data_IF_448604641610
#
_entry.id   IF_448604641610
#
_cell.length_a   1.000
_cell.length_b   1.000
_cell.length_c   1.000
_cell.angle_alpha   90.00
_cell.angle_beta   90.00
_cell.angle_gamma   90.00
#
_symmetry.space_group_name_H-M   'P 1'
#
loop_
_entity.id
_entity.type
_entity.pdbx_description
1 polymer ?
#
# COMPACT_ATOMS: atom_id res chain seq x y z
N UNK A 1 -13.76 -15.62 14.62
CA UNK A 1 -11.99 -16.04 13.51
C UNK A 1 -12.07 -14.70 13.40
N UNK A 2 -10.52 -14.34 13.67
CA UNK A 2 -10.36 -13.19 12.75
C UNK A 2 -8.97 -13.40 11.78
N UNK A 3 -8.61 -14.66 11.90
CA UNK A 3 -7.21 -14.59 11.04
C UNK A 3 -7.52 -15.06 9.48
N UNK A 4 -6.94 -14.25 8.99
CA UNK A 4 -7.00 -13.68 7.16
C UNK A 4 -6.46 -13.98 6.69
N UNK A 5 -6.31 -15.15 5.08
CA UNK A 5 -5.18 -15.47 4.79
C UNK A 5 -5.65 -14.85 2.87
N UNK A 6 -4.80 -13.77 3.10
CA UNK A 6 -5.07 -13.30 1.60
C UNK A 6 -3.82 -13.00 0.88
N UNK A 7 -3.98 -12.86 -0.65
CA UNK A 7 -2.97 -11.75 -1.26
C UNK A 7 -1.77 -10.66 -0.72
N UNK A 8 -2.96 -9.78 0.05
CA UNK A 8 -2.58 -8.71 1.16
C UNK A 8 -1.55 -9.42 2.23
N UNK A 9 -1.39 -10.57 1.86
CA UNK A 9 -0.34 -10.89 3.38
C UNK A 9 -1.85 -11.65 5.07
N UNK A 10 -0.87 -12.18 5.46
CA UNK A 10 -1.55 -13.10 6.66
C UNK A 10 -1.98 -12.08 7.98
N UNK A 11 -2.66 -11.75 8.26
CA UNK A 11 -3.27 -11.01 9.21
C UNK A 11 -4.60 -11.55 10.28
N UNK A 12 -4.58 -11.42 11.58
CA UNK A 12 -5.87 -11.69 12.48
C UNK A 12 -4.94 -10.67 13.51
N UNK A 13 -6.31 -10.76 14.52
CA UNK A 13 -5.89 -10.50 16.04
C UNK A 13 -5.17 -11.18 16.43
N UNK A 14 -4.27 -10.38 17.35
CA UNK A 14 -3.01 -11.12 18.30
C UNK A 14 -4.01 -11.83 18.69
N UNK A 15 -3.48 -12.90 19.66
CA UNK A 15 -3.48 -14.34 21.07
C UNK A 15 -4.61 -14.73 20.32
N UNK A 16 -5.61 -15.27 21.26
CA UNK A 16 -6.66 -15.80 20.97
C UNK A 16 -6.47 -17.60 20.82
N UNK A 17 -7.08 -18.46 19.68
CA UNK A 17 -6.92 -19.51 19.31
C UNK A 17 -6.21 -20.00 18.09
N UNK A 18 -5.39 -20.94 18.49
CA UNK A 18 -4.79 -21.16 17.21
C UNK A 18 -5.63 -21.62 15.84
N UNK A 19 -5.06 -20.66 14.70
CA UNK A 19 -6.15 -21.25 13.41
C UNK A 19 -7.10 -19.87 13.26
N UNK A 20 -7.54 -19.51 14.39
CA UNK A 20 -8.86 -17.98 14.43
C UNK A 20 -8.35 -16.63 14.33
N UNK A 21 -7.00 -16.85 14.97
CA UNK A 21 -6.20 -15.26 15.36
C UNK A 21 -4.84 -15.34 14.93
N UNK A 22 -4.55 -14.49 14.76
CA UNK A 22 -2.73 -14.42 14.85
C UNK A 22 -2.13 -15.08 16.34
N UNK A 23 -1.88 -16.10 16.04
CA UNK A 23 -1.14 -16.73 17.79
C UNK A 23 0.29 -16.86 16.95
N UNK A 24 1.19 -17.22 18.16
CA UNK A 24 2.38 -17.22 17.82
C UNK A 24 2.67 -18.54 17.22
N UNK A 25 2.20 -19.77 17.56
CA UNK A 25 1.90 -20.65 16.82
C UNK A 25 1.83 -20.59 15.16
N UNK A 26 0.51 -19.84 14.52
CA UNK A 26 0.95 -19.09 13.49
C UNK A 26 1.32 -18.72 12.60
N UNK A 27 2.18 -17.98 13.60
CA UNK A 27 3.27 -16.81 12.92
C UNK A 27 4.33 -17.63 12.17
N UNK A 28 4.88 -18.58 13.07
CA UNK A 28 5.91 -19.74 12.95
C UNK A 28 5.74 -20.23 11.70
N UNK A 29 4.12 -21.36 11.72
CA UNK A 29 3.78 -21.83 10.38
C UNK A 29 4.26 -21.66 9.52
N UNK A 30 3.15 -19.77 9.00
CA UNK A 30 3.11 -19.08 7.93
C UNK A 30 4.37 -18.56 7.74
N UNK A 31 5.20 -18.47 8.80
CA UNK A 31 6.78 -17.95 8.20
C UNK A 31 7.21 -18.96 7.73
N UNK A 32 7.55 -20.53 8.42
CA UNK A 32 8.05 -21.40 7.70
C UNK A 32 7.35 -21.92 6.50
N UNK A 33 6.15 -21.65 5.50
CA UNK A 33 5.80 -22.02 4.87
C UNK A 33 6.20 -20.69 3.76
N UNK A 34 6.65 -20.14 3.72
CA UNK A 34 6.70 -18.90 3.27
C UNK A 34 8.51 -19.43 2.97
N UNK A 35 9.66 -20.09 4.16
CA UNK A 35 10.53 -20.15 3.48
C UNK A 35 10.53 -21.55 2.45
N UNK A 36 9.76 -22.27 2.70
CA UNK A 36 9.72 -23.62 2.35
C UNK A 36 9.43 -22.96 0.60
N UNK A 37 8.80 -22.48 0.64
CA UNK A 37 8.03 -21.34 -1.02
C UNK A 37 9.15 -21.06 -2.11
N UNK A 38 10.27 -20.38 -0.70
CA UNK A 38 11.17 -19.93 -1.02
C UNK A 38 12.07 -20.57 -1.79
N UNK A 39 12.37 -21.61 -1.02
CA UNK A 39 13.42 -22.85 -0.93
C UNK A 39 12.67 -23.94 -2.36
N UNK A 40 11.75 -24.35 -2.48
CA UNK A 40 11.56 -24.70 -3.81
C UNK A 40 11.59 -24.23 -5.04
N UNK A 41 11.14 -22.65 -5.02
CA UNK A 41 11.65 -21.56 -6.11
C UNK A 41 12.72 -21.42 -6.44
N UNK A 42 13.87 -21.62 -5.52
CA UNK A 42 15.37 -21.63 -5.72
C UNK A 42 15.80 -22.95 -6.59
N UNK A 43 15.43 -24.22 -6.19
CA UNK A 43 15.88 -24.96 -6.72
C UNK A 43 15.11 -25.87 -7.63
N UNK A 44 13.60 -25.12 -8.49
CA UNK A 44 13.48 -24.65 -9.38
C UNK A 44 14.11 -23.92 -10.84
N UNK A 45 14.79 -22.96 -10.19
CA UNK A 45 15.51 -21.72 -10.87
C UNK A 45 16.89 -22.57 -11.56
N UNK A 46 17.50 -22.63 -10.51
CA UNK A 46 18.88 -23.71 -10.69
C UNK A 46 18.98 -24.76 -11.60
N UNK A 47 17.76 -25.70 -11.28
CA UNK A 47 17.57 -26.64 -12.05
C UNK A 47 17.36 -26.53 -13.41
N UNK A 48 16.53 -25.31 -14.02
CA UNK A 48 16.17 -24.69 -15.54
C UNK A 48 17.44 -23.95 -16.00
N UNK A 49 18.06 -23.37 -15.02
CA UNK A 49 19.34 -22.95 -15.86
C UNK A 49 20.34 -23.37 -16.00
N UNK A 50 20.63 -24.72 -16.41
CA UNK A 50 22.06 -25.05 -17.04
C UNK A 50 22.56 -25.31 -18.09
N UNK A 51 21.86 -23.90 -18.43
CA UNK A 51 22.87 -22.89 -20.30
C UNK A 51 23.28 -21.34 -19.68
N UNK A 52 22.94 -20.38 -19.01
CA UNK A 52 23.89 -19.35 -19.08
C UNK A 52 24.12 -18.66 -18.05
N UNK A 53 24.95 -17.84 -18.49
CA UNK A 53 26.25 -17.00 -17.57
C UNK A 53 25.10 -15.61 -16.83
N UNK A 54 24.82 -15.51 -15.81
CA UNK A 54 24.81 -14.86 -14.86
C UNK A 54 25.51 -15.30 -13.54
N UNK A 55 26.92 -15.19 -13.70
CA UNK A 55 27.58 -16.10 -11.79
C UNK A 55 27.44 -15.18 -11.08
N UNK A 56 26.87 -14.43 -10.91
CA UNK A 56 27.05 -13.10 -9.45
C UNK A 56 25.79 -13.38 -8.31
N UNK A 57 24.83 -14.08 -8.81
CA UNK A 57 23.68 -14.64 -7.78
C UNK A 57 23.67 -16.37 -7.76
N UNK A 58 24.75 -17.01 -8.66
CA UNK A 58 24.24 -18.42 -8.47
C UNK A 58 25.37 -18.70 -7.01
N UNK A 59 26.30 -17.75 -6.39
CA UNK A 59 27.43 -18.21 -5.96
C UNK A 59 27.56 -18.33 -4.62
N UNK A 60 26.00 -18.07 -4.22
CA UNK A 60 25.57 -17.59 -2.63
C UNK A 60 24.99 -19.01 -2.13
N UNK A 61 25.78 -19.46 -0.85
CA UNK A 61 25.56 -20.64 -0.54
C UNK A 61 24.03 -21.12 0.40
N UNK A 62 23.62 -19.56 0.96
CA UNK A 62 22.27 -19.51 1.84
C UNK A 62 21.64 -18.30 1.03
N UNK A 63 20.47 -18.59 1.55
CA UNK A 63 19.09 -17.62 1.32
C UNK A 63 19.14 -16.53 2.16
N UNK A 64 18.71 -15.07 1.28
CA UNK A 64 19.12 -14.40 2.26
C UNK A 64 17.25 -14.05 2.69
N UNK A 65 16.93 -13.20 3.66
CA UNK A 65 15.84 -12.22 3.96
C UNK A 65 15.48 -11.36 4.85
N UNK A 66 15.03 -10.16 4.61
CA UNK A 66 14.71 -8.56 5.08
C UNK A 66 13.29 -9.15 5.71
N UNK A 67 13.14 -8.73 6.75
CA UNK A 67 12.58 -8.12 7.88
C UNK A 67 12.26 -7.02 8.60
N UNK A 68 11.34 -6.42 8.31
CA UNK A 68 10.85 -4.92 8.63
C UNK A 68 9.55 -4.81 9.48
N UNK A 69 9.03 -4.00 10.22
CA UNK A 69 8.03 -4.27 11.18
C UNK A 69 7.68 -2.79 11.49
N UNK A 70 6.69 -2.40 11.27
CA UNK A 70 5.92 -0.82 12.04
C UNK A 70 6.11 -1.09 13.84
N UNK A 71 5.52 0.10 14.68
CA UNK A 71 5.88 0.48 15.75
C UNK A 71 4.73 -0.85 16.81
N UNK A 72 3.67 -1.06 16.41
CA UNK A 72 2.59 -2.23 16.61
C UNK A 72 2.90 -2.30 18.05
N UNK A 73 2.23 -2.76 19.64
CA UNK A 73 2.61 -3.10 19.69
C UNK A 73 3.85 -4.89 20.31
N UNK A 74 2.58 -5.75 19.69
CA UNK A 74 3.36 -7.03 18.93
C UNK A 74 4.15 -7.04 18.24
N UNK A 75 4.68 -6.37 17.62
CA UNK A 75 5.62 -6.30 16.46
C UNK A 75 6.94 -6.42 16.97
N UNK A 76 7.35 -6.52 17.66
CA UNK A 76 8.89 -6.89 18.44
C UNK A 76 8.49 -8.43 18.97
N UNK A 77 7.51 -9.15 19.54
CA UNK A 77 7.39 -10.41 19.50
C UNK A 77 7.17 -11.20 18.35
N UNK A 78 6.24 -10.47 17.51
CA UNK A 78 6.10 -11.23 16.06
C UNK A 78 7.19 -11.04 15.35
N UNK A 79 7.76 -10.04 15.46
CA UNK A 79 9.28 -10.18 14.50
C UNK A 79 10.77 -11.38 15.36
N UNK A 80 10.73 -11.41 16.46
CA UNK A 80 11.66 -12.25 17.26
C UNK A 80 11.16 -13.89 16.68
N UNK A 81 9.77 -13.91 16.63
CA UNK A 81 9.55 -15.25 16.34
C UNK A 81 9.64 -16.08 14.72
N UNK A 82 9.50 -14.09 13.64
CA UNK A 82 9.85 -14.46 12.25
C UNK A 82 11.00 -14.70 11.91
N UNK A 83 12.01 -13.58 12.84
CA UNK A 83 13.33 -13.95 12.47
C UNK A 83 14.10 -15.20 13.14
N UNK A 84 13.84 -15.60 14.42
CA UNK A 84 14.41 -17.15 14.69
C UNK A 84 13.65 -18.52 13.67
N UNK A 85 12.66 -18.27 12.81
CA UNK A 85 11.64 -19.17 12.69
C UNK A 85 12.69 -19.30 10.90
N UNK A 86 12.94 -18.26 10.56
CA UNK A 86 13.85 -17.95 9.16
C UNK A 86 15.00 -18.67 9.71
N UNK A 87 15.82 -18.45 10.68
CA UNK A 87 17.34 -18.76 11.02
C UNK A 87 17.00 -20.17 11.35
N UNK A 88 16.16 -20.45 11.76
CA UNK A 88 15.85 -22.27 11.99
C UNK A 88 15.90 -22.83 10.61
N UNK A 89 15.49 -22.24 9.29
CA UNK A 89 15.68 -22.94 8.70
C UNK A 89 16.76 -22.39 7.57
N UNK A 90 17.65 -22.15 8.23
CA UNK A 90 19.14 -22.15 7.49
C UNK A 90 19.00 -20.61 6.45
N UNK A 91 18.23 -19.80 6.98
CA UNK A 91 18.25 -18.43 5.77
C UNK A 91 18.60 -17.49 6.88
N UNK A 92 20.17 -16.87 6.39
CA UNK A 92 20.13 -15.69 6.29
C UNK A 92 18.88 -14.14 6.71
N UNK A 93 19.01 -13.66 8.25
CA UNK A 93 17.94 -12.31 7.90
C UNK A 93 18.92 -11.50 8.20
N UNK A 94 18.20 -10.73 7.70
CA UNK A 94 18.64 -9.34 7.37
C UNK A 94 17.58 -8.18 8.29
N UNK A 95 17.82 -7.74 9.43
CA UNK A 95 16.23 -7.49 10.36
C UNK A 95 16.80 -5.80 10.61
N UNK A 96 15.55 -4.49 9.82
CA UNK A 96 15.32 -3.67 10.02
C UNK A 96 14.94 -2.89 11.38
N UNK A 97 14.69 -3.93 12.28
CA UNK A 97 13.77 -3.56 13.40
C UNK A 97 12.59 -2.87 13.00
N UNK A 98 12.04 -1.26 13.63
CA UNK A 98 11.32 -0.35 12.82
C UNK A 98 11.65 -0.26 11.71
N UNK A 99 10.48 -0.18 10.88
CA UNK A 99 10.48 0.07 9.14
C UNK A 99 9.30 0.20 8.73
N UNK A 100 9.21 1.00 7.40
CA UNK A 100 8.20 1.36 6.80
C UNK A 100 8.00 0.21 5.49
N UNK A 101 6.64 -0.28 5.50
CA UNK A 101 6.73 -0.60 4.39
C UNK A 101 7.94 -0.86 3.26
N UNK A 102 7.68 0.48 2.45
CA UNK A 102 8.13 0.96 0.94
C UNK A 102 10.01 0.95 1.24
N UNK A 103 10.45 1.60 3.10
CA UNK A 103 11.31 0.97 2.84
C UNK A 103 11.91 -0.43 3.28
N UNK A 104 11.01 -1.09 3.59
CA UNK A 104 11.48 -2.83 3.55
C UNK A 104 11.43 -3.19 2.39
N UNK A 105 10.50 -3.20 1.54
CA UNK A 105 10.61 -3.29 0.02
C UNK A 105 11.45 -2.83 -0.81
N UNK A 106 12.55 -2.04 -0.55
CA UNK A 106 13.46 -1.09 -1.07
C UNK A 106 14.73 -2.30 -0.54
N UNK A 107 14.62 -2.42 1.01
CA UNK A 107 15.52 -2.93 1.72
C UNK A 107 16.28 -4.71 0.82
N UNK A 108 14.70 -5.14 0.68
CA UNK A 108 14.84 -6.55 -0.34
C UNK A 108 15.44 -6.34 -1.70
N UNK A 109 15.43 -4.85 -2.45
CA UNK A 109 16.10 -4.64 -3.55
C UNK A 109 17.31 -4.73 -3.38
N UNK A 110 17.76 -4.04 -2.32
CA UNK A 110 19.09 -3.42 -2.12
C UNK A 110 20.07 -4.48 -1.37
N UNK A 111 19.20 -4.96 -1.05
CA UNK A 111 20.04 -6.19 -0.20
C UNK A 111 20.24 -7.36 -0.99
N UNK A 112 19.66 -7.65 -2.08
CA UNK A 112 19.56 -8.64 -2.86
C UNK A 112 19.25 -9.76 -2.50
N UNK A 113 17.71 -9.57 -1.44
CA UNK A 113 17.67 -10.51 -0.72
C UNK A 113 16.95 -11.47 -1.73
N UNK A 114 16.22 -12.63 -1.15
CA UNK A 114 15.50 -13.59 -1.89
C UNK A 114 13.98 -13.35 -1.85
N UNK A 115 13.47 -12.40 -0.76
CA UNK A 115 12.77 -12.00 -0.30
C UNK A 115 12.53 -11.04 1.30
N UNK A 116 11.05 -10.83 1.28
CA UNK A 116 11.04 -10.25 2.70
C UNK A 116 9.78 -10.26 3.52
N UNK A 117 9.50 -9.55 4.74
CA UNK A 117 8.26 -10.13 5.66
C UNK A 117 8.31 -8.83 6.30
N UNK A 118 6.98 -8.12 5.78
CA UNK A 118 6.98 -6.78 6.60
C UNK A 118 5.97 -7.26 7.72
N UNK A 119 6.29 -6.83 8.77
CA UNK A 119 4.69 -7.56 9.92
C UNK A 119 4.54 -5.68 10.59
N UNK A 120 3.36 -5.85 9.39
CA UNK A 120 2.35 -4.51 9.72
C UNK A 120 0.72 -5.09 9.12
N UNK A 121 -0.35 -4.74 9.82
CA UNK A 121 -1.68 -4.61 9.75
C UNK A 121 -2.12 -3.37 9.01
N UNK A 122 -1.21 -2.91 8.20
CA UNK A 122 -1.42 -1.30 7.90
C UNK A 122 -1.90 -0.29 9.00
N UNK A 123 -3.51 0.53 8.37
CA UNK A 123 -4.46 1.00 8.85
C UNK A 123 -5.76 -0.03 9.74
N UNK A 124 -5.23 -1.42 10.18
CA UNK A 124 -5.82 -1.81 10.85
C UNK A 124 -5.98 -1.73 12.45
N UNK A 125 -7.03 -1.51 13.14
CA UNK A 125 -6.79 -0.98 15.23
C UNK A 125 -5.47 -1.73 15.46
N UNK A 126 -4.71 -1.38 16.68
CA UNK A 126 -3.89 -1.41 17.15
C UNK A 126 -3.59 -3.47 18.21
N UNK A 127 -4.78 -4.12 18.04
CA UNK A 127 -5.06 -5.29 18.51
C UNK A 127 -4.73 -6.06 17.30
N UNK A 128 -4.38 -5.71 15.65
CA UNK A 128 -4.34 -6.76 14.61
C UNK A 128 -2.55 -6.43 14.62
N UNK A 129 -2.35 -7.75 13.72
CA UNK A 129 -0.85 -7.52 13.25
C UNK A 129 -1.06 -8.30 11.76
N UNK A 130 -0.13 -8.53 10.93
CA UNK A 130 -0.07 -9.43 9.95
C UNK A 130 1.55 -9.54 9.52
N UNK A 131 1.74 -10.87 8.55
CA UNK A 131 2.96 -10.95 8.08
C UNK A 131 2.91 -10.51 6.67
N UNK A 132 3.29 -9.70 6.15
CA UNK A 132 3.24 -9.35 4.23
C UNK A 132 4.58 -9.93 3.59
N UNK A 133 4.19 -10.61 2.46
CA UNK A 133 5.06 -11.40 1.70
C UNK A 133 5.51 -10.74 1.19
N UNK A 134 7.06 -10.97 0.63
CA UNK A 134 7.41 -9.97 -0.59
C UNK A 134 8.66 -10.93 -1.59
N UNK A 135 8.42 -10.67 -2.59
CA UNK A 135 9.53 -11.63 -2.95
C UNK A 135 10.71 -10.62 -3.48
N UNK A 136 11.97 -11.66 -4.49
CA UNK A 136 12.82 -10.92 -4.37
C UNK A 136 12.99 -9.57 -5.27
N UNK A 137 11.97 -9.07 -6.00
CA UNK A 137 12.16 -7.94 -6.60
C UNK A 137 11.07 -6.63 -5.17
N UNK A 138 10.98 -6.99 -4.18
CA UNK A 138 10.43 -5.98 -3.47
C UNK A 138 9.36 -6.07 -3.51
N UNK A 139 8.33 -6.81 -4.09
CA UNK A 139 6.73 -6.78 -4.23
C UNK A 139 6.34 -7.79 -3.60
N UNK A 140 5.11 -7.22 -2.97
CA UNK A 140 3.99 -8.17 -2.72
C UNK A 140 4.02 -9.83 -3.80
N UNK A 141 3.90 -11.16 -2.92
CA UNK A 141 3.91 -12.29 -3.66
C UNK A 141 2.35 -12.15 -4.31
N UNK A 142 2.37 -12.70 -5.35
CA UNK A 142 0.71 -12.98 -6.32
C UNK A 142 -0.05 -13.42 -5.61
N UNK A 143 -1.53 -13.69 -6.19
CA UNK A 143 -2.17 -14.47 -5.57
C UNK A 143 -2.21 -16.17 -5.41
N UNK A 144 -1.27 -16.31 -6.92
CA UNK A 144 -0.94 -17.86 -6.63
C UNK A 144 -0.25 -18.71 -5.95
N UNK A 145 1.03 -17.53 -6.19
CA UNK A 145 2.07 -17.70 -4.76
C UNK A 145 1.43 -17.95 -3.37
N UNK A 146 0.40 -16.67 -2.92
CA UNK A 146 -0.12 -16.72 -1.85
C UNK A 146 -0.64 -17.88 -1.62
N UNK A 147 -1.61 -18.59 -2.31
CA UNK A 147 -2.29 -19.87 -2.49
C UNK A 147 -1.32 -20.96 -2.14
N UNK A 148 -0.41 -21.24 -2.90
CA UNK A 148 0.65 -22.53 -2.63
C UNK A 148 1.16 -22.46 -1.05
N UNK A 149 1.69 -20.73 -0.94
CA UNK A 149 2.15 -20.50 0.62
C UNK A 149 0.86 -21.20 1.57
N UNK A 150 -0.30 -21.07 1.45
CA UNK A 150 -0.99 -21.68 2.52
C UNK A 150 -1.54 -23.11 2.14
N UNK A 151 -1.09 -23.18 1.53
CA UNK A 151 -1.05 -24.80 1.14
C UNK A 151 -0.27 -25.51 2.18
N UNK A 152 0.92 -25.19 1.83
CA UNK A 152 2.44 -25.67 2.87
C UNK A 152 2.53 -25.51 3.96
N UNK A 153 1.50 -24.26 4.76
CA UNK A 153 1.38 -24.51 5.86
C UNK A 153 0.67 -26.59 6.55
N UNK A 154 0.39 -26.56 5.64
CA UNK A 154 -0.45 -27.95 5.85
C UNK A 154 0.41 -29.43 5.96
N UNK A 155 1.52 -28.87 5.32
CA UNK A 155 2.61 -30.34 5.24
C UNK A 155 3.12 -30.57 6.50
N UNK A 156 3.39 -32.06 6.22
CA UNK A 156 4.28 -32.11 7.17
C UNK A 156 5.54 -32.83 6.83
N UNK A 157 5.79 -32.54 6.00
CA UNK A 157 7.42 -32.65 5.43
C UNK A 157 8.18 -31.66 5.60
N UNK A 158 8.08 -30.44 6.71
CA UNK A 158 9.02 -29.92 6.61
C UNK A 158 10.18 -30.17 7.42
N UNK A 159 11.33 -29.74 7.38
CA UNK A 159 13.16 -29.81 7.66
C UNK A 159 13.26 -28.58 7.85
N UNK A 160 14.02 -28.63 9.44
CA UNK A 160 14.58 -27.16 9.66
C UNK A 160 16.04 -27.73 9.67
N UNK A 161 16.71 -26.49 9.17
CA UNK A 161 18.11 -26.71 8.95
C UNK A 161 18.89 -27.51 10.88
N UNK A 162 20.09 -27.92 10.23
CA UNK A 162 20.99 -28.66 11.35
C UNK A 162 21.90 -27.82 11.91
N UNK A 163 22.29 -28.15 13.11
CA UNK A 163 23.19 -27.04 13.92
C UNK A 163 24.48 -26.30 13.03
N UNK A 164 24.73 -27.09 12.10
CA UNK A 164 26.11 -26.55 11.70
C UNK A 164 25.17 -25.61 9.88
N UNK A 165 24.45 -25.70 9.76
CA UNK A 165 23.19 -24.94 9.09
C UNK A 165 22.22 -23.84 9.38
N UNK A 166 22.34 -23.79 10.40
CA UNK A 166 21.38 -22.73 11.04
C UNK A 166 21.86 -21.30 10.01
N UNK A 167 20.50 -20.00 10.10
CA UNK A 167 20.83 -18.89 9.13
C UNK A 167 21.46 -17.66 10.37
N UNK A 168 22.17 -16.88 9.50
CA UNK A 168 23.11 -16.04 10.63
C UNK A 168 21.69 -14.65 10.84
N UNK A 169 21.95 -14.07 11.52
CA UNK A 169 21.17 -12.81 11.99
C UNK A 169 22.09 -11.50 11.55
N UNK A 170 21.42 -10.68 11.18
CA UNK A 170 22.04 -9.27 11.16
C UNK A 170 21.19 -7.79 11.38
N UNK A 171 21.39 -7.05 12.56
CA UNK A 171 20.54 -5.81 12.54
C UNK A 171 20.97 -4.72 11.49
N UNK A 172 20.06 -4.23 10.43
CA UNK A 172 20.63 -3.28 9.82
C UNK A 172 19.70 -1.92 9.90
N UNK A 173 20.81 -1.33 10.19
CA UNK A 173 20.20 0.35 10.83
C UNK A 173 20.09 1.40 9.76
N UNK A 174 20.38 1.06 8.32
CA UNK A 174 20.63 1.78 7.27
C UNK A 174 19.28 1.69 6.49
N UNK A 175 18.76 1.26 6.58
CA UNK A 175 17.72 0.59 5.61
C UNK A 175 17.10 2.35 5.23
N UNK A 176 16.44 3.32 5.97
CA UNK A 176 15.64 4.48 5.82
C UNK A 176 16.66 5.67 5.10
N UNK A 177 17.71 5.46 5.72
CA UNK A 177 18.80 6.46 5.29
C UNK A 177 18.96 6.01 3.93
N UNK A 178 19.12 4.81 3.16
CA UNK A 178 19.53 4.14 2.04
C UNK A 178 18.48 4.37 1.14
N UNK A 179 16.73 4.50 1.91
CA UNK A 179 15.96 4.72 0.23
C UNK A 179 15.61 6.04 0.28
N UNK A 180 15.68 6.78 1.33
CA UNK A 180 16.04 8.58 1.21
C UNK A 180 16.84 8.80 0.01
N UNK A 181 17.96 7.98 0.17
CA UNK A 181 19.14 8.40 -0.56
C UNK A 181 18.79 8.22 -2.25
N UNK A 182 18.25 6.78 -2.07
CA UNK A 182 17.22 6.45 -3.90
C UNK A 182 16.36 7.84 -3.69
N UNK A 183 15.16 8.03 -3.09
CA UNK A 183 14.68 9.07 -3.27
C UNK A 183 15.43 10.52 -3.94
N UNK A 184 16.06 10.87 -3.21
CA UNK A 184 16.44 12.38 -3.65
C UNK A 184 17.43 11.95 -4.98
N UNK A 185 18.06 10.58 -5.47
CA UNK A 185 18.10 10.36 -6.76
C UNK A 185 17.46 10.42 -7.85
N UNK A 186 16.24 10.28 -7.48
CA UNK A 186 14.89 10.67 -8.75
C UNK A 186 15.06 11.54 -9.93
N UNK A 187 15.28 11.52 -10.83
CA UNK A 187 15.08 13.20 -11.84
C UNK A 187 14.22 13.50 -11.48
N UNK A 188 12.56 13.60 -11.29
CA UNK A 188 11.76 14.48 -10.92
C UNK A 188 11.73 14.86 -9.15
N UNK A 189 12.88 14.35 -8.88
CA UNK A 189 13.02 15.15 -7.07
C UNK A 189 13.89 16.55 -6.84
N UNK A 190 13.54 17.45 -6.88
CA UNK A 190 14.42 18.56 -6.95
C UNK A 190 14.55 18.93 -5.47
N UNK A 191 15.59 18.64 -4.77
CA UNK A 191 15.96 19.14 -3.24
C UNK A 191 16.45 20.79 -3.46
N UNK A 192 16.82 21.30 -4.49
CA UNK A 192 17.23 22.74 -4.53
C UNK A 192 16.32 24.04 -4.68
N UNK A 193 15.31 23.19 -5.72
CA UNK A 193 14.01 24.23 -5.55
C UNK A 193 12.71 23.69 -4.14
N UNK A 194 12.97 22.51 -3.22
CA UNK A 194 12.71 22.63 -1.87
C UNK A 194 13.29 23.51 -1.17
N UNK A 195 14.34 23.28 -0.80
CA UNK A 195 15.72 23.92 -0.46
C UNK A 195 15.09 25.44 -0.36
N UNK A 196 15.15 26.11 -1.67
CA UNK A 196 14.59 27.35 -1.88
C UNK A 196 13.26 28.11 -1.06
N UNK A 197 12.71 27.08 -1.37
CA UNK A 197 10.94 27.37 -1.09
C UNK A 197 10.71 27.50 0.67
N UNK A 198 11.53 26.77 1.20
CA UNK A 198 11.68 27.20 2.78
C UNK A 198 10.81 27.26 3.59
N UNK A 199 9.96 25.81 3.10
CA UNK A 199 8.30 25.62 3.45
C UNK A 199 8.38 24.71 4.71
N UNK A 200 7.13 25.06 5.68
CA UNK A 200 7.03 24.91 7.20
C UNK A 200 6.05 23.71 6.49
N UNK A 201 6.57 21.94 7.45
CA UNK A 201 5.83 21.35 7.20
C UNK A 201 5.36 20.81 8.76
N UNK A 202 3.98 20.16 8.61
CA UNK A 202 3.64 19.58 9.48
C UNK A 202 3.34 17.87 8.95
N UNK A 203 3.92 16.92 10.19
CA UNK A 203 3.62 15.72 9.85
C UNK A 203 2.64 14.84 11.06
N UNK A 204 1.74 14.35 10.87
CA UNK A 204 1.16 13.41 11.65
C UNK A 204 1.72 11.89 11.22
N UNK A 205 2.09 10.99 12.36
CA UNK A 205 2.61 10.12 12.10
C UNK A 205 2.44 8.45 12.80
N UNK A 206 1.15 9.26 13.30
CA UNK A 206 0.34 8.22 14.17
C UNK A 206 0.70 7.63 15.64
N UNK A 207 1.88 7.95 15.91
CA UNK A 207 2.78 7.05 16.68
C UNK A 207 3.22 5.37 15.98
N UNK A 208 3.53 5.56 15.44
CA UNK A 208 4.01 4.59 14.03
C UNK A 208 5.35 5.00 13.17
N UNK A 209 5.74 4.48 12.44
CA UNK A 209 7.27 4.43 11.98
C UNK A 209 7.33 5.67 10.42
N UNK A 210 6.26 6.50 10.76
CA UNK A 210 6.41 7.74 9.79
C UNK A 210 7.00 8.54 10.69
N UNK A 211 7.39 8.68 12.15
CA UNK A 211 8.22 9.23 13.10
C UNK A 211 9.61 8.94 12.69
N UNK A 212 9.82 7.83 12.01
CA UNK A 212 11.39 7.78 12.00
C UNK A 212 11.77 8.39 10.54
N UNK A 213 11.05 8.05 9.55
CA UNK A 213 11.48 8.15 8.20
C UNK A 213 11.18 9.69 7.77
N UNK A 214 9.54 10.04 7.75
CA UNK A 214 9.90 11.34 7.07
C UNK A 214 10.39 12.29 8.07
N UNK A 215 11.41 12.59 9.02
CA UNK A 215 12.00 13.57 9.13
C UNK A 215 13.32 13.62 8.69
N UNK A 216 13.87 12.35 8.26
CA UNK A 216 14.97 12.27 8.01
C UNK A 216 15.07 12.42 6.69
N UNK A 217 13.53 12.23 5.38
CA UNK A 217 13.02 12.55 4.23
C UNK A 217 13.32 14.14 4.25
N UNK A 218 12.57 14.93 5.48
CA UNK A 218 12.06 16.20 4.89
C UNK A 218 13.21 16.52 5.48
N UNK A 219 14.18 16.65 6.08
CA UNK A 219 15.71 17.01 6.27
C UNK A 219 16.48 16.85 5.18
N UNK A 220 16.77 15.67 4.34
CA UNK A 220 17.61 15.68 3.29
C UNK A 220 17.39 16.32 2.04
N UNK A 221 15.67 16.67 2.19
CA UNK A 221 15.02 17.34 1.04
C UNK A 221 15.51 19.10 0.96
N UNK A 222 15.95 19.67 2.71
CA UNK A 222 16.35 20.63 2.99
C UNK A 222 15.28 21.71 3.56
N UNK A 223 13.94 20.53 4.40
CA UNK A 223 13.11 21.24 4.87
C UNK A 223 13.41 21.02 6.25
N UNK A 224 13.67 22.67 6.95
CA UNK A 224 14.30 22.78 8.12
C UNK A 224 13.07 23.04 9.40
N UNK A 225 12.19 23.63 8.91
CA UNK A 225 10.61 23.65 10.03
C UNK A 225 9.83 22.84 9.74
N UNK A 226 10.30 21.80 10.85
CA UNK A 226 9.37 20.08 10.88
C UNK A 226 8.64 20.43 12.14
N UNK A 227 7.11 20.07 12.28
CA UNK A 227 6.99 19.30 13.31
C UNK A 227 6.02 18.26 13.46
N UNK A 228 6.42 17.59 14.18
CA UNK A 228 5.46 16.61 14.20
C UNK A 228 4.77 15.84 15.08
N UNK A 229 3.50 15.69 14.95
CA UNK A 229 2.62 15.04 15.67
C UNK A 229 2.11 13.56 15.98
N UNK A 230 1.73 12.97 17.04
CA UNK A 230 2.41 11.92 17.34
C UNK A 230 3.39 10.74 16.93
N UNK A 231 4.39 11.36 17.30
CA UNK A 231 5.62 10.85 16.90
C UNK A 231 6.42 9.68 18.08
N UNK A 232 5.73 8.78 18.73
CA UNK A 232 6.59 8.51 19.50
C UNK A 232 6.57 7.31 19.67
N UNK A 233 6.25 6.72 18.36
CA UNK A 233 6.61 5.36 17.50
C UNK A 233 6.32 4.18 18.62
N UNK A 234 5.31 4.43 19.96
CA UNK A 234 5.18 3.03 20.96
C UNK A 234 4.07 2.00 20.03
N UNK A 235 3.54 2.20 19.60
CA UNK A 235 2.06 1.58 18.65
C UNK A 235 0.95 1.87 19.25
N UNK A 236 0.74 2.70 19.96
CA UNK A 236 -0.77 3.38 20.76
C UNK A 236 -0.95 4.56 19.67
N UNK A 237 -1.75 4.06 18.54
CA UNK A 237 -2.31 4.78 17.86
C UNK A 237 -2.96 6.24 18.06
N UNK A 238 -2.50 7.03 18.03
CA UNK A 238 -3.30 8.63 18.63
C UNK A 238 -4.69 8.82 18.15
N UNK A 239 -5.38 8.39 17.38
CA UNK A 239 -6.33 8.20 16.38
C UNK A 239 -6.55 6.91 15.49
N UNK A 240 -7.79 6.63 15.20
CA UNK A 240 -8.21 5.52 14.17
C UNK A 240 -7.00 5.67 13.42
N UNK A 241 -6.35 4.79 12.36
CA UNK A 241 -4.97 4.93 11.97
C UNK A 241 -4.99 5.09 10.29
N UNK A 242 -6.11 4.81 9.71
CA UNK A 242 -6.73 5.28 8.49
C UNK A 242 -6.84 6.93 8.47
N UNK A 243 -5.98 6.89 7.49
CA UNK A 243 -5.69 8.56 6.71
C UNK A 243 -7.04 9.29 5.60
N UNK A 244 -8.10 8.82 6.64
CA UNK A 244 -9.17 9.41 6.19
C UNK A 244 -9.76 10.56 6.69
N UNK A 245 -10.69 11.29 6.19
CA UNK A 245 -11.34 12.75 6.42
C UNK A 245 -11.83 12.80 8.27
N UNK A 246 -12.25 11.65 8.89
CA UNK A 246 -12.95 11.66 9.87
C UNK A 246 -12.25 11.42 11.34
N UNK A 247 -10.72 11.00 10.91
CA UNK A 247 -9.70 10.79 11.63
C UNK A 247 -8.58 12.24 11.65
N UNK A 248 -8.58 13.09 10.83
CA UNK A 248 -7.83 13.93 10.45
C UNK A 248 -8.13 15.16 11.01
N UNK A 249 -9.29 15.47 11.97
CA UNK A 249 -9.28 16.52 12.98
C UNK A 249 -7.79 17.53 13.65
N UNK A 250 -7.73 16.44 14.12
CA UNK A 250 -6.04 16.84 15.46
C UNK A 250 -5.52 17.98 13.81
N UNK A 251 -4.68 17.52 13.00
CA UNK A 251 -4.02 17.99 11.98
C UNK A 251 -4.50 19.02 11.33
N UNK A 252 -5.60 18.55 11.03
CA UNK A 252 -6.62 20.05 10.16
C UNK A 252 -6.55 21.54 10.99
N UNK A 253 -6.70 21.00 12.51
CA UNK A 253 -6.72 22.36 13.62
C UNK A 253 -5.69 22.90 13.66
N UNK A 254 -4.57 21.97 13.71
CA UNK A 254 -3.09 22.47 14.14
C UNK A 254 -2.83 23.32 12.64
N UNK A 255 -3.47 23.06 11.49
CA UNK A 255 -3.11 23.94 10.42
C UNK A 255 -3.85 25.32 9.85
N UNK A 256 -5.01 24.56 10.75
CA UNK A 256 -5.82 26.68 10.53
C UNK A 256 -5.27 27.06 11.67
N UNK A 257 -4.52 26.88 12.51
CA UNK A 257 -4.43 27.79 13.47
C UNK A 257 -2.55 28.10 13.53
N UNK A 258 -2.39 27.97 12.22
CA UNK A 258 -0.42 28.25 12.73
C UNK A 258 -0.63 28.41 10.66
N UNK A 259 1.03 28.70 10.44
CA UNK A 259 1.34 29.16 9.17
C UNK A 259 1.87 28.11 8.78
N UNK A 260 1.65 26.94 8.67
CA UNK A 260 2.25 25.73 8.00
C UNK A 260 2.08 26.03 6.27
N UNK A 261 2.85 25.39 5.41
CA UNK A 261 2.86 25.48 3.62
C UNK A 261 1.81 24.11 3.30
N UNK A 262 2.16 23.20 4.05
CA UNK A 262 1.32 21.90 3.92
C UNK A 262 1.86 20.92 5.25
N UNK A 263 0.63 20.23 5.12
CA UNK A 263 0.34 18.82 6.59
C UNK A 263 0.79 17.28 5.58
N UNK A 264 1.13 16.68 6.29
CA UNK A 264 1.27 15.10 5.77
C UNK A 264 1.09 14.37 6.24
N UNK A 265 -0.22 13.14 6.53
CA UNK A 265 -0.39 12.17 7.08
C UNK A 265 -0.21 11.30 6.86
N UNK A 266 0.27 10.05 7.60
CA UNK A 266 0.71 8.82 6.82
C UNK A 266 -0.10 7.68 7.84
N UNK A 267 -0.36 6.45 7.44
CA UNK A 267 -0.55 5.18 8.00
C UNK A 267 0.61 4.65 8.73
N UNK A 268 0.49 3.78 9.47
CA UNK A 268 1.34 3.09 10.79
C UNK A 268 2.59 2.37 9.70
N UNK A 269 2.82 1.91 8.60
CA UNK A 269 3.67 1.66 8.06
C UNK A 269 4.03 1.91 6.90
N UNK A 270 3.53 3.51 6.43
CA UNK A 270 3.60 4.75 5.64
C UNK A 270 3.43 4.20 3.87
N UNK A 271 2.63 3.76 3.83
CA UNK A 271 2.40 3.11 2.38
C UNK A 271 1.50 3.81 2.05
N UNK A 272 0.34 5.01 2.68
CA UNK A 272 -0.17 5.72 1.65
C UNK A 272 -0.06 7.57 2.46
N UNK A 273 -0.94 8.14 1.52
CA UNK A 273 0.03 9.58 2.48
C UNK A 273 -1.73 10.46 2.23
N UNK A 274 -2.00 11.37 2.79
CA UNK A 274 -2.93 12.45 3.14
C UNK A 274 -2.25 13.47 3.16
N UNK A 275 -3.00 14.59 2.37
CA UNK A 275 -2.09 15.54 2.43
C UNK A 275 -3.39 17.01 2.68
N UNK A 276 -3.02 17.83 3.60
CA UNK A 276 -3.65 19.20 4.25
C UNK A 276 -2.91 20.51 4.08
N UNK A 277 -4.00 21.06 3.37
CA UNK A 277 -3.55 22.24 2.73
C UNK A 277 -3.24 23.47 3.99
N UNK A 278 -2.73 24.45 3.27
CA UNK A 278 -2.20 26.03 4.20
C UNK A 278 -3.50 26.48 5.20
N UNK A 279 -4.41 26.06 4.97
CA UNK A 279 -5.76 26.33 5.57
C UNK A 279 -6.24 25.47 6.33
N UNK A 280 -5.90 24.36 6.68
CA UNK A 280 -6.41 23.47 7.13
C UNK A 280 -7.37 22.37 6.73
N UNK A 281 -7.57 22.26 5.44
CA UNK A 281 -8.41 21.63 4.71
C UNK A 281 -7.99 20.40 3.94
N UNK A 282 -8.62 19.67 3.91
CA UNK A 282 -7.80 18.30 3.29
C UNK A 282 -7.97 18.11 1.74
N UNK A 283 -6.67 18.05 1.26
CA UNK A 283 -6.22 17.61 -0.23
C UNK A 283 -7.36 16.70 -0.68
N UNK A 284 -8.13 15.55 0.08
CA UNK A 284 -8.34 14.59 -0.21
C UNK A 284 -7.67 13.26 -0.50
N UNK A 285 -7.49 12.19 0.25
CA UNK A 285 -6.41 10.92 -0.15
C UNK A 285 -6.62 10.77 -1.70
N UNK A 286 -7.71 10.88 -2.17
CA UNK A 286 -7.79 10.85 -3.99
C UNK A 286 -6.97 10.97 -4.66
N UNK A 287 -6.70 12.32 -4.33
CA UNK A 287 -6.29 13.68 -4.82
C UNK A 287 -4.62 13.47 -4.75
N UNK A 288 -4.25 12.59 -4.15
CA UNK A 288 -3.01 13.01 -3.44
C UNK A 288 -2.08 12.32 -5.04
N UNK A 289 -2.88 10.83 -5.41
CA UNK A 289 -2.23 10.60 -6.61
C UNK A 289 -2.49 10.95 -7.70
N UNK A 290 -3.29 12.18 -7.53
CA UNK A 290 -3.74 12.91 -8.79
C UNK A 290 -2.79 13.66 -9.01
N UNK A 291 -2.40 14.60 -7.80
CA UNK A 291 -1.42 15.59 -7.89
C UNK A 291 0.32 15.11 -8.08
N UNK A 292 0.54 13.94 -7.88
CA UNK A 292 1.60 13.53 -7.97
C UNK A 292 1.62 13.10 -9.50
N UNK A 293 0.50 12.54 -10.21
CA UNK A 293 0.85 11.67 -10.94
C UNK A 293 0.66 13.06 -12.54
N UNK A 294 -0.10 14.30 -12.13
CA UNK A 294 0.20 15.55 -12.74
C UNK A 294 1.33 16.30 -12.95
N UNK A 295 2.11 15.84 -11.73
CA UNK A 295 3.54 16.62 -12.06
C UNK A 295 4.54 15.43 -12.52
N UNK A 296 4.41 14.17 -12.31
CA UNK A 296 5.30 12.92 -13.23
C UNK A 296 4.90 13.73 -14.57
N UNK A 297 3.03 13.27 -14.86
CA UNK A 297 3.30 13.39 -16.57
C UNK A 297 3.64 15.33 -17.04
N UNK A 298 3.47 15.85 -16.11
CA UNK A 298 4.37 16.87 -16.86
C UNK A 298 5.51 17.07 -17.67
N UNK A 299 6.68 15.80 -17.02
CA UNK A 299 7.90 15.94 -17.16
C UNK A 299 7.84 14.61 -18.28
N UNK A 300 7.44 13.23 -17.74
CA UNK A 300 7.40 12.19 -18.41
C UNK A 300 5.79 11.41 -19.27
N UNK A 301 5.46 12.31 -19.65
CA UNK A 301 4.05 12.08 -20.26
C UNK A 301 4.45 10.18 -20.41
N UNK A 302 3.20 9.29 -20.44
CA UNK A 302 3.05 7.99 -20.31
C UNK A 302 1.64 7.53 -19.73
N UNK A 303 1.14 6.28 -19.19
CA UNK A 303 -0.03 6.15 -19.33
C UNK A 303 0.45 5.79 -17.15
N UNK A 304 -0.93 5.44 -17.28
CA UNK A 304 -1.07 5.71 -15.45
C UNK A 304 -2.23 4.77 -15.20
N UNK A 305 -2.06 4.28 -14.16
CA UNK A 305 -3.31 2.66 -13.61
C UNK A 305 -3.55 3.17 -12.17
N UNK A 306 -4.77 3.08 -11.76
CA UNK A 306 -5.33 2.85 -10.61
C UNK A 306 -6.86 2.00 -10.33
N UNK A 307 -6.57 1.10 -9.24
CA UNK A 307 -7.78 0.26 -9.10
C UNK A 307 -9.25 1.56 -9.24
N UNK A 308 -10.02 0.08 -9.77
CA UNK A 308 -11.68 0.50 -10.21
C UNK A 308 -12.45 1.07 -9.00
N UNK A 309 -12.31 1.05 -7.90
CA UNK A 309 -12.55 2.20 -6.68
C UNK A 309 -11.86 3.67 -6.70
N UNK A 310 -10.83 3.48 -7.05
CA UNK A 310 -10.19 5.25 -7.35
C UNK A 310 -11.01 6.39 -8.07
N UNK A 311 -10.84 7.66 -8.03
CA UNK A 311 -11.52 8.52 -8.40
C UNK A 311 -11.14 8.75 -9.94
N UNK A 312 -11.79 9.38 -10.74
CA UNK A 312 -11.54 9.08 -12.00
C UNK A 312 -10.86 10.65 -12.54
N UNK A 313 -10.37 11.25 -11.39
CA UNK A 313 -9.80 12.96 -11.86
C UNK A 313 -8.30 11.85 -12.26
N UNK A 314 -7.50 10.87 -12.08
CA UNK A 314 -6.34 10.76 -12.35
C UNK A 314 -6.67 10.35 -14.20
N UNK A 315 -7.80 9.93 -14.28
CA UNK A 315 -8.45 9.88 -15.89
C UNK A 315 -8.40 10.66 -16.44
N UNK A 316 -8.85 11.80 -15.55
CA UNK A 316 -8.92 13.29 -16.47
C UNK A 316 -7.54 14.15 -16.72
N UNK A 317 -6.75 13.90 -15.49
CA UNK A 317 -5.66 14.54 -15.88
C UNK A 317 -4.72 13.48 -16.77
N UNK A 318 -4.72 12.11 -16.66
CA UNK A 318 -3.86 11.66 -17.78
C UNK A 318 -4.78 11.54 -19.29
N UNK A 319 -5.70 11.79 -19.53
CA UNK A 319 -6.30 12.23 -20.84
C UNK A 319 -5.57 13.46 -21.48
N UNK A 320 -5.47 14.67 -20.24
CA UNK A 320 -5.11 16.27 -20.37
C UNK A 320 -3.71 15.68 -21.15
N UNK A 321 -2.81 14.92 -20.94
CA UNK A 321 -1.47 14.55 -21.95
C UNK A 321 -1.87 13.49 -22.74
N UNK A 322 -2.92 13.10 -23.11
CA UNK A 322 -3.09 12.64 -24.86
C UNK A 322 -2.52 11.30 -24.28
N UNK A 323 -2.65 10.59 -22.92
CA UNK A 323 -2.02 9.45 -22.32
C UNK A 323 -3.21 8.30 -21.99
N UNK A 324 -2.91 6.67 -21.46
CA UNK A 324 -3.81 6.15 -22.00
C UNK A 324 -4.09 5.75 -20.00
N UNK A 325 -5.28 5.64 -19.94
CA UNK A 325 -5.74 5.16 -18.13
C UNK A 325 -6.17 4.19 -18.29
N UNK A 326 -5.51 3.33 -17.41
CA UNK A 326 -6.16 1.45 -16.99
C UNK A 326 -6.43 1.32 -16.12
N UNK A 327 -7.67 0.69 -16.08
CA UNK A 327 -8.48 0.58 -14.43
C UNK A 327 -7.59 -1.16 -14.61
N UNK A 328 -7.34 -1.23 -12.86
CA UNK A 328 -6.68 -2.49 -12.29
C UNK A 328 -8.55 -3.03 -11.51
N UNK A 329 -8.05 -4.43 -10.74
CA UNK A 329 -8.85 -4.70 -9.85
C UNK A 329 -7.86 -3.96 -8.59
N UNK A 330 -9.24 -4.00 -7.40
CA UNK A 330 -8.52 -3.60 -6.26
C UNK A 330 -7.55 -4.46 -5.71
N UNK A 331 -6.81 -3.83 -4.96
CA UNK A 331 -5.64 -4.59 -4.15
C UNK A 331 -3.96 -4.18 -5.03
N UNK A 332 -3.06 -3.31 -4.06
CA UNK A 332 -1.72 -3.27 -4.82
C UNK A 332 -1.03 -4.18 -6.02
N UNK A 333 -0.86 -5.62 -5.36
CA UNK A 333 -0.74 -6.45 -6.46
C UNK A 333 -1.51 -6.60 -7.92
N UNK A 334 -2.66 -5.86 -7.70
CA UNK A 334 -2.91 -5.97 -9.22
C UNK A 334 -2.65 -4.49 -9.80
N UNK A 335 -2.59 -3.95 -9.33
CA UNK A 335 -2.12 -2.23 -9.55
C UNK A 335 -0.96 -2.67 -10.45
N UNK A 336 -0.10 -3.03 -9.76
CA UNK A 336 1.82 -3.26 -9.97
C UNK A 336 1.17 -3.94 -11.19
N UNK A 337 0.62 -5.34 -11.36
CA UNK A 337 0.61 -6.20 -12.40
C UNK A 337 0.00 -5.57 -13.72
N UNK A 338 -1.06 -4.76 -13.30
CA UNK A 338 -1.75 -3.48 -14.69
C UNK A 338 -0.80 -2.29 -14.99
N UNK A 339 0.12 -1.94 -14.28
CA UNK A 339 1.15 -1.38 -14.77
C UNK A 339 2.09 -1.81 -15.27
N UNK A 340 2.60 -3.11 -14.85
CA UNK A 340 3.98 -3.52 -15.78
C UNK A 340 2.93 -3.99 -17.00
N UNK A 341 2.23 -4.46 -17.15
CA UNK A 341 1.22 -4.87 -18.48
C UNK A 341 0.97 -3.61 -19.27
N UNK A 342 0.82 -2.55 -18.87
CA UNK A 342 0.47 -1.19 -19.70
C UNK A 342 2.13 -0.30 -19.88
N UNK A 343 3.25 -0.32 -19.06
CA UNK A 343 4.27 0.39 -18.88
C UNK A 343 3.52 1.44 -18.19
N UNK A 344 2.85 1.87 -17.49
CA UNK A 344 2.58 2.77 -16.93
C UNK A 344 3.76 3.25 -15.99
N UNK A 345 3.72 5.03 -15.92
CA UNK A 345 5.05 5.39 -15.61
C UNK A 345 4.83 6.17 -14.08
N UNK A 346 3.26 5.92 -13.50
CA UNK A 346 3.03 6.04 -12.50
C UNK A 346 1.50 5.60 -12.18
N UNK A 347 1.40 5.46 -10.95
CA UNK A 347 -0.02 4.43 -10.65
C UNK A 347 -0.46 4.64 -9.11
N UNK A 348 -1.50 3.59 -8.67
CA UNK A 348 -1.76 4.00 -7.08
C UNK A 348 -2.85 3.51 -6.95
N UNK A 349 -3.74 3.32 -5.78
CA UNK A 349 -4.96 3.30 -5.28
C UNK A 349 -5.25 4.79 -4.45
N UNK A 350 -6.66 4.98 -4.61
CA UNK A 350 -7.08 6.18 -4.47
C UNK A 350 -7.31 6.61 -2.82
N UNK A 351 -6.68 5.83 -2.20
CA UNK A 351 -6.81 5.73 -0.34
C UNK A 351 -5.02 6.14 0.02
N UNK A 352 -4.75 7.24 -1.42
CA UNK A 352 -3.69 7.95 -0.74
C UNK A 352 -2.16 7.29 -1.22
N UNK A 353 -2.29 5.90 -1.66
CA UNK A 353 -1.28 5.06 -2.07
C UNK A 353 -0.62 5.57 -3.46
N UNK A 354 0.55 6.08 -3.35
CA UNK A 354 1.38 6.54 -4.49
C UNK A 354 2.16 5.34 -5.25
N UNK A 355 2.42 4.81 -6.47
CA UNK A 355 3.39 3.95 -6.97
C UNK A 355 4.01 4.71 -7.93
N UNK A 356 5.64 4.99 -8.12
CA UNK A 356 6.18 5.77 -8.98
C UNK A 356 7.28 4.28 -9.01
N UNK A 357 7.09 3.52 -10.38
CA UNK A 357 8.25 2.85 -11.18
C UNK A 357 9.81 2.96 -10.84
N UNK A 358 10.03 4.10 -11.54
CA UNK A 358 11.61 4.71 -11.06
C UNK A 358 11.76 4.43 -10.26
N UNK A 359 11.55 4.40 -8.93
CA UNK A 359 11.71 3.75 -7.44
C UNK A 359 11.44 2.50 -6.81
N UNK A 360 10.52 2.02 -7.34
CA UNK A 360 10.30 0.37 -6.85
C UNK A 360 8.60 0.45 -7.70
N UNK A 361 8.21 -0.72 -7.17
CA UNK A 361 6.33 -1.25 -7.81
C UNK A 361 5.74 -0.95 -6.61
N UNK A 362 5.81 -0.36 -5.27
CA UNK A 362 5.21 -0.66 -3.94
C UNK A 362 4.24 0.82 -3.63
N UNK A 363 3.80 0.63 -3.46
CA UNK A 363 2.85 2.27 -2.38
C UNK A 363 4.10 2.67 -1.65
N UNK A 364 4.23 3.95 -1.87
CA UNK A 364 5.18 4.63 -1.25
C UNK A 364 4.83 6.21 -0.75
N UNK A 365 4.81 6.37 0.53
CA UNK A 365 4.57 7.91 0.67
C UNK A 365 4.91 8.77 0.77
N UNK A 366 6.76 8.55 0.69
CA UNK A 366 8.42 9.35 1.10
C UNK A 366 8.24 9.48 -0.19
N UNK A 367 7.84 8.94 -1.38
CA UNK A 367 8.36 9.37 -2.83
C UNK A 367 6.91 10.43 -3.39
N UNK A 368 6.39 10.03 -2.88
CA UNK A 368 4.85 11.02 -2.94
C UNK A 368 4.87 12.30 -2.23
N UNK A 369 5.40 12.00 -1.10
CA UNK A 369 6.21 13.41 -0.13
C UNK A 369 6.77 14.29 -1.37
N UNK A 370 8.15 13.36 -1.48
CA UNK A 370 9.01 14.22 -2.44
C UNK A 370 8.67 14.82 -3.41
N UNK A 371 7.98 14.01 -4.29
CA UNK A 371 7.36 14.78 -5.26
C UNK A 371 6.45 15.79 -5.67
N UNK A 372 5.46 15.72 -4.18
CA UNK A 372 4.47 16.68 -4.29
C UNK A 372 5.26 17.94 -3.68
N UNK A 373 6.39 18.02 -3.15
CA UNK A 373 6.67 18.75 -2.35
C UNK A 373 7.62 20.12 -3.72
N UNK A 374 8.20 19.05 -4.22
CA UNK A 374 9.26 19.57 -5.77
C UNK A 374 8.16 20.17 -6.96
N UNK A 375 6.53 19.45 -7.09
CA UNK A 375 5.71 20.38 -7.63
C UNK A 375 5.44 21.24 -6.88
N UNK A 376 5.46 21.75 -5.46
CA UNK A 376 4.95 22.69 -5.08
C UNK A 376 5.98 23.84 -5.38
N UNK A 377 7.35 23.62 -5.00
CA UNK A 377 8.49 24.62 -5.06
C UNK A 377 8.44 24.97 -6.95
N UNK A 378 8.39 23.85 -7.50
CA UNK A 378 8.68 24.78 -8.70
C UNK A 378 7.54 25.47 -9.52
N UNK A 379 6.28 24.72 -9.41
CA UNK A 379 4.95 25.75 -9.45
C UNK A 379 4.68 27.05 -9.03
N UNK A 380 5.24 27.13 -7.80
CA UNK A 380 5.30 28.39 -7.12
C UNK A 380 3.64 28.39 -6.38
N UNK A 381 3.20 27.46 -6.20
CA UNK A 381 1.86 27.43 -6.29
C UNK A 381 1.43 26.58 -4.45
N UNK A 382 1.02 27.96 -3.94
CA UNK A 382 0.45 26.93 -2.34
C UNK A 382 -0.28 25.38 -2.81
N UNK A 383 -0.49 24.61 -1.40
CA UNK A 383 -1.39 23.82 -1.37
C UNK A 383 -2.39 23.19 -2.07
N UNK A 384 -3.24 24.17 -1.33
CA UNK A 384 -4.79 24.69 -1.82
C UNK A 384 -4.95 25.01 -3.43
N UNK A 385 -4.32 25.85 -3.60
CA UNK A 385 -4.24 25.84 -5.14
C UNK A 385 -3.77 25.19 -6.00
N UNK A 386 -2.80 24.29 -6.15
CA UNK A 386 -2.12 23.21 -6.16
C UNK A 386 -4.30 21.96 -6.42
N UNK A 387 -4.59 22.20 -4.95
CA UNK A 387 -5.47 21.24 -5.15
C UNK A 387 -7.09 21.64 -5.76
N UNK A 388 -7.21 22.97 -6.25
CA UNK A 388 -7.97 23.60 -6.88
C UNK A 388 -7.74 23.52 -8.67
N UNK A 389 -6.91 23.34 -9.48
CA UNK A 389 -7.20 23.13 -10.24
C UNK A 389 -7.26 21.22 -10.97
N UNK A 390 -8.12 20.68 -9.97
CA UNK A 390 -8.73 19.72 -10.29
C UNK A 390 -10.06 19.82 -10.04
N UNK A 391 -11.15 19.03 -10.94
CA UNK A 391 -12.52 18.47 -10.61
C UNK A 391 -12.85 18.07 -8.96
N UNK A 392 -13.79 18.47 -8.81
CA UNK A 392 -14.43 18.35 -7.36
C UNK A 392 -14.93 16.92 -7.72
N UNK A 393 -14.41 15.64 -7.33
CA UNK A 393 -15.72 14.29 -7.32
C UNK A 393 -15.83 13.76 -5.66
N UNK A 394 -16.82 13.36 -5.64
CA UNK A 394 -17.19 12.94 -4.56
C UNK A 394 -17.59 11.61 -4.45
N UNK A 395 -16.85 10.80 -3.21
CA UNK A 395 -17.28 8.80 -3.25
C UNK A 395 -17.98 9.25 -2.05
N UNK A 396 -19.01 8.14 -2.52
CA UNK A 396 -19.56 7.49 -1.55
C UNK A 396 -19.41 6.31 -1.00
N UNK A 397 -19.44 5.48 0.05
CA UNK A 397 -19.05 4.17 0.48
C UNK A 397 -20.17 3.81 0.98
N UNK A 398 -21.09 2.78 0.69
CA UNK A 398 -22.30 2.51 1.48
C UNK A 398 -21.84 0.56 1.16
N UNK A 399 -22.53 -0.58 2.32
CA UNK A 399 -22.59 -1.81 2.65
C UNK A 399 -23.79 -2.09 2.42
N UNK A 400 -23.89 -3.68 2.06
CA UNK A 400 -25.08 -3.94 2.39
C UNK A 400 -24.50 -5.47 2.95
N UNK A 401 -25.27 -5.87 4.12
CA UNK A 401 -25.11 -7.51 3.90
C UNK A 401 -25.48 -8.47 3.31
N UNK A 402 -25.58 -9.16 3.21
CA UNK A 402 -25.89 -10.46 2.19
C UNK A 402 -26.45 -11.80 3.66
N UNK A 403 -27.49 -12.43 3.34
CA UNK A 403 -27.64 -13.62 3.64
C UNK A 403 -26.61 -14.59 3.18
N UNK A 404 -26.11 -15.53 3.40
CA UNK A 404 -25.08 -16.85 3.06
C UNK A 404 -25.57 -17.72 2.27
N UNK A 405 -26.89 -17.70 1.48
CA UNK A 405 -27.16 -18.73 0.75
C UNK A 405 -27.14 -17.43 -0.46
N UNK A 406 -27.08 -16.05 -0.44
CA UNK A 406 -26.84 -15.68 -2.28
C UNK A 406 -25.87 -15.96 -2.50
N UNK A 407 -25.88 -16.00 -3.69
CA UNK A 407 -24.71 -16.11 -5.05
C UNK A 407 -24.74 -15.14 -5.47
N UNK A 408 -23.67 -14.58 -4.79
CA UNK A 408 -22.42 -13.41 -5.30
C UNK A 408 -22.59 -13.56 -6.62
N UNK A 409 -22.02 -14.06 -7.42
CA UNK A 409 -21.41 -14.05 -9.12
C UNK A 409 -22.42 -13.98 -9.50
N UNK A 410 -23.67 -14.39 -9.33
CA UNK A 410 -24.98 -14.68 -10.04
C UNK A 410 -25.50 -13.43 -9.43
N UNK A 411 -25.61 -12.64 -8.91
CA UNK A 411 -26.11 -11.29 -8.86
C UNK A 411 -25.59 -10.32 -9.32
N UNK A 412 -23.80 -10.49 -9.11
CA UNK A 412 -23.22 -9.33 -10.07
C UNK A 412 -23.46 -9.58 -11.73
N UNK A 413 -23.67 -10.69 -11.91
CA UNK A 413 -24.24 -11.08 -13.44
C UNK A 413 -25.18 -10.38 -13.65
N UNK A 414 -26.60 -10.47 -12.87
CA UNK A 414 -28.08 -9.73 -13.38
C UNK A 414 -27.47 -8.27 -13.24
N UNK A 415 -26.82 -7.46 -12.12
CA UNK A 415 -26.45 -6.33 -12.27
C UNK A 415 -25.93 -6.03 -13.13
N UNK A 416 -25.19 -7.02 -13.81
CA UNK A 416 -23.96 -6.58 -15.24
C UNK A 416 -24.77 -6.12 -16.51
N UNK A 417 -26.22 -7.19 -16.44
CA UNK A 417 -26.97 -7.33 -17.96
C UNK A 417 -27.81 -6.08 -17.58
N UNK A 418 -28.53 -5.87 -16.16
CA UNK A 418 -29.26 -4.81 -16.11
C UNK A 418 -28.93 -3.14 -16.29
N UNK A 419 -27.62 -3.14 -16.71
CA UNK A 419 -26.76 -2.13 -16.87
C UNK A 419 -26.18 -2.33 -18.41
N UNK A 420 -26.29 -2.96 -18.93
CA UNK A 420 -25.78 -3.34 -20.33
C UNK A 420 -25.37 -2.15 -21.39
N UNK A 421 -26.44 -1.17 -20.88
CA UNK A 421 -27.08 -0.13 -21.76
C UNK A 421 -25.75 1.12 -21.82
N UNK A 422 -24.85 1.03 -20.54
CA UNK A 422 -23.52 1.77 -20.00
C UNK A 422 -22.69 0.77 -20.26
N UNK A 423 -21.30 1.45 -19.78
CA UNK A 423 -19.67 0.97 -20.21
C UNK A 423 -19.84 -0.11 -18.77
N UNK A 424 -19.70 -1.01 -19.05
CA UNK A 424 -19.33 -2.30 -17.62
C UNK A 424 -18.29 -2.67 -17.82
N UNK A 425 -17.41 -3.03 -16.61
CA UNK A 425 -16.38 -3.30 -16.49
C UNK A 425 -16.65 -4.76 -14.95
N UNK A 426 -16.13 -5.71 -15.46
CA UNK A 426 -16.45 -6.98 -14.74
C UNK A 426 -15.25 -7.61 -13.97
N UNK A 427 -13.65 -6.90 -14.35
CA UNK A 427 -12.75 -7.34 -13.51
C UNK A 427 -12.34 -7.62 -12.21
N UNK A 428 -13.10 -6.26 -11.41
CA UNK A 428 -13.49 -6.89 -9.93
C UNK A 428 -15.02 -6.37 -9.73
N UNK A 429 -15.62 -7.47 -9.17
CA UNK A 429 -17.12 -7.23 -9.35
C UNK A 429 -17.45 -6.51 -10.35
N UNK A 430 -18.55 -5.51 -10.28
CA UNK A 430 -18.88 -4.99 -11.64
C UNK A 430 -19.04 -3.34 -11.10
N UNK A 431 -18.40 -2.85 -12.13
CA UNK A 431 -18.45 -0.81 -12.29
C UNK A 431 -18.83 -0.65 -13.46
N UNK A 432 -20.11 0.35 -13.35
CA UNK A 432 -20.73 0.95 -14.22
C UNK A 432 -20.05 2.14 -14.45
N UNK A 433 -19.71 2.62 -15.80
CA UNK A 433 -19.44 4.47 -15.79
C UNK A 433 -20.66 4.51 -16.87
N UNK A 434 -21.07 5.87 -16.19
CA UNK A 434 -22.23 6.69 -16.92
C UNK A 434 -21.12 7.92 -17.23
N UNK A 435 -21.72 9.18 -17.77
CA UNK A 435 -20.99 10.31 -18.23
C UNK A 435 -20.62 10.63 -17.39
N UNK A 436 -20.75 11.31 -16.42
CA UNK A 436 -20.32 12.26 -15.30
C UNK A 436 -20.08 11.28 -13.90
N UNK A 437 -19.78 10.35 -13.57
CA UNK A 437 -20.05 9.29 -12.75
C UNK A 437 -19.59 7.71 -12.69
N UNK A 438 -19.52 7.30 -11.89
CA UNK A 438 -19.34 5.74 -11.77
C UNK A 438 -19.91 4.78 -10.66
N UNK A 439 -20.49 4.01 -10.30
CA UNK A 439 -21.34 2.84 -9.10
C UNK A 439 -19.99 1.62 -9.38
N UNK A 440 -19.18 1.29 -8.75
CA UNK A 440 -18.51 0.09 -8.20
C UNK A 440 -19.58 -0.86 -7.06
N UNK A 441 -19.36 -1.71 -7.84
CA UNK A 441 -20.37 -2.68 -6.66
C UNK A 441 -19.27 -4.08 -6.34
N UNK A 442 -19.12 -4.64 -5.36
CA UNK A 442 -17.91 -5.83 -5.06
C UNK A 442 -18.54 -6.61 -3.71
N UNK A 443 -18.06 -7.70 -3.82
CA UNK A 443 -18.12 -8.93 -2.42
C UNK A 443 -16.55 -8.31 -1.67
N UNK A 444 -16.90 -8.34 -0.34
CA UNK A 444 -15.73 -8.13 0.62
C UNK A 444 -15.12 -9.70 0.52
N UNK A 445 -13.73 -9.48 0.11
CA UNK A 445 -13.25 -10.84 0.42
C UNK A 445 -12.63 -11.49 1.90
N UNK A 446 -13.48 -10.39 2.96
CA UNK A 446 -13.10 -10.41 4.25
C UNK A 446 -14.67 -10.82 5.13
N UNK A 447 -15.38 -10.15 5.07
CA UNK A 447 -16.84 -10.33 5.26
C UNK A 447 -18.12 -10.78 4.28
N UNK A 448 -19.21 -11.47 5.32
CA UNK A 448 -20.25 -11.35 3.69
C UNK A 448 -20.76 -10.35 3.66
N UNK A 449 -20.37 -9.09 2.68
CA UNK A 449 -20.97 -7.64 2.34
C UNK A 449 -21.22 -8.10 1.29
N UNK A 450 -21.71 -6.53 0.72
CA UNK A 450 -21.17 -6.13 -0.59
C UNK A 450 -20.45 -4.89 -0.63
N UNK A 451 -19.70 -3.92 -0.82
CA UNK A 451 -19.19 -2.83 -1.10
C UNK A 451 -19.77 -1.71 -2.08
N UNK A 452 -20.05 -0.83 -2.10
CA UNK A 452 -21.03 -0.06 -3.04
C UNK A 452 -20.91 1.16 -3.05
N UNK A 453 -19.71 1.67 -3.87
CA UNK A 453 -18.74 3.03 -4.36
C UNK A 453 -19.58 3.86 -4.92
N UNK A 454 -20.14 5.11 -5.21
CA UNK A 454 -20.27 5.93 -6.27
C UNK A 454 -19.60 7.17 -5.82
N UNK A 455 -19.22 7.65 -7.18
CA UNK A 455 -18.61 9.14 -7.85
C UNK A 455 -19.46 9.66 -8.89
N UNK A 456 -19.43 11.35 -8.04
CA UNK A 456 -20.42 12.07 -8.89
C UNK A 456 -19.46 13.19 -8.69
N UNK A 457 -19.98 14.58 -9.76
CA UNK A 457 -19.42 15.89 -9.56
C UNK A 457 -20.21 16.91 -8.04
N UNK A 458 -20.98 16.02 -7.22
CA UNK A 458 -21.91 16.36 -6.31
C UNK A 458 -21.83 14.88 -5.02
N UNK A 459 -22.49 14.87 -3.62
CA UNK A 459 -22.01 13.91 -2.63
C UNK A 459 -23.48 13.40 -2.91
N UNK A 460 -24.88 14.49 -3.53
CA UNK A 460 -25.81 13.93 -3.20
C UNK A 460 -26.73 13.25 -4.71
N UNK A 461 -25.61 13.35 -5.40
CA UNK A 461 -25.66 12.60 -6.80
C UNK A 461 -24.96 11.35 -6.68
N UNK A 462 -23.98 11.13 -6.37
CA UNK A 462 -23.17 9.94 -5.44
C UNK A 462 -23.86 8.84 -4.71
N UNK A 463 -24.29 9.82 -3.74
CA UNK A 463 -25.52 8.80 -2.74
C UNK A 463 -26.90 8.47 -3.69
N UNK A 464 -27.30 9.03 -4.45
CA UNK A 464 -28.82 8.85 -5.08
C UNK A 464 -27.86 7.78 -5.89
N UNK A 465 -26.94 7.74 -6.58
CA UNK A 465 -26.80 6.57 -7.31
C UNK A 465 -26.45 5.19 -6.81
N UNK A 466 -25.61 5.24 -5.87
CA UNK A 466 -25.12 4.49 -4.93
C UNK A 466 -26.87 3.59 -4.21
N UNK A 467 -27.39 4.32 -3.82
CA UNK A 467 -28.66 4.01 -2.85
C UNK A 467 -29.74 3.51 -4.22
N UNK A 468 -30.07 3.94 -5.29
CA UNK A 468 -29.87 3.01 -6.46
C UNK A 468 -29.81 1.86 -6.74
N UNK A 469 -28.73 1.48 -6.89
CA UNK A 469 -28.16 0.57 -6.76
C UNK A 469 -28.23 -0.66 -5.54
N UNK A 470 -28.35 -0.02 -4.38
CA UNK A 470 -28.79 -0.81 -3.31
C UNK A 470 -30.21 -1.32 -3.24
N UNK A 471 -31.22 -0.64 -3.75
CA UNK A 471 -32.55 -0.97 -4.55
C UNK A 471 -32.60 -2.18 -5.41
N UNK A 472 -32.03 -1.63 -6.89
CA UNK A 472 -32.28 -2.76 -7.53
C UNK A 472 -31.11 -4.14 -6.71
N UNK A 473 -30.32 -3.88 -6.19
CA UNK A 473 -29.56 -5.39 -5.66
C UNK A 473 -30.52 -5.91 -4.58
N UNK A 474 -31.52 -5.34 -3.66
CA UNK A 474 -32.98 -5.91 -3.06
C UNK A 474 -33.62 -6.60 -3.82
N UNK A 475 -34.10 -6.20 -5.10
CA UNK A 475 -34.79 -6.40 -6.28
C UNK A 475 -34.83 -7.59 -6.84
N UNK A 476 -33.47 -7.70 -7.45
CA UNK A 476 -32.33 -9.02 -7.44
C UNK A 476 -32.47 -9.92 -7.40
N UNK A 477 -32.47 -9.84 -5.35
CA UNK A 477 -32.23 -11.35 -4.63
C UNK A 477 -33.82 -11.24 -4.59
N UNK A 478 -34.77 -10.66 -4.47
CA UNK A 478 -35.90 -11.04 -4.35
C UNK A 478 -36.71 -11.97 -5.24
#
# INVERSE_FOLDING_TARGET
>A
MTLIKSISGIRGTIGGTIGENLTPVDVVRFTTAFACFLLENREQTASSQSDSSNLQDADRSMMRMVVGRDARISGSIVNRLVCSTLQSMGIEVIDLGLSTTPTTEMAVIQQHADGGIIITASHNPMQWNALKLLNNKGEFVSGEEAKRIVLLTESDEIQYATIDKLGSYTLYENAVKDHVDAILNLPLVDKNAITKANFKVILDTVNSTGALALPVLLKELGVNDVTVLNGEMNGVFAHNPEPIPENLAGICNAMSRSNYDVGFVVDPDVDRLAIVTENGTLFNEEYTLVAVSDYVLQHTPGNTVSNLSSSRALKDVTDKYGMTYTPSAVGEVNVVEMMKKTNAVIGGEGNGGVIYPELHYGRDALVGIALFLTFMAKSGKKCGQIRAQYPDYFIVKKKTELDSSVDIKALLGKIAEKYSNYQVNRVDGVRIDFEDSWVHVRSSNTEPIIRIYAEAMSESVADNIASKLMSDIRELMA
#
